data_IF_183628153421
#
_entry.id   IF_183628153421
#
_cell.length_a   1.000
_cell.length_b   1.000
_cell.length_c   1.000
_cell.angle_alpha   90.00
_cell.angle_beta   90.00
_cell.angle_gamma   90.00
#
_symmetry.space_group_name_H-M   'P 1'
#
loop_
_entity.id
_entity.type
_entity.pdbx_description
1 polymer ?
#
# COMPACT_ATOMS: atom_id res chain seq x y z
N UNK A 1 -9.05 -5.77 30.99
CA UNK A 1 -9.46 -5.60 32.22
C UNK A 1 -7.62 -5.48 32.44
N UNK A 2 -8.03 -4.24 33.02
CA UNK A 2 -6.25 -3.50 33.44
C UNK A 2 -6.29 -3.80 34.61
N UNK A 3 -4.61 -4.58 34.78
CA UNK A 3 -4.05 -4.71 35.52
C UNK A 3 -2.75 -3.90 35.98
N UNK A 4 -3.65 -2.33 36.49
CA UNK A 4 -2.47 -1.54 37.37
C UNK A 4 -2.16 -1.71 38.54
N UNK A 5 -1.43 -2.99 38.94
CA UNK A 5 -0.93 -3.41 40.08
C UNK A 5 0.88 -3.83 39.93
N UNK A 6 1.57 -2.83 39.51
CA UNK A 6 3.14 -2.71 40.30
C UNK A 6 3.86 -1.51 38.98
N UNK A 7 4.32 -0.57 39.29
CA UNK A 7 4.75 0.29 38.88
C UNK A 7 5.94 0.30 37.77
N UNK A 8 6.18 -1.24 37.13
CA UNK A 8 6.89 -1.20 35.95
C UNK A 8 6.84 -0.79 34.80
N UNK A 9 7.16 -0.09 34.19
CA UNK A 9 7.11 0.63 32.69
C UNK A 9 7.76 -1.41 31.58
N UNK A 10 6.47 -2.40 31.38
CA UNK A 10 6.85 -2.51 30.57
C UNK A 10 6.78 -2.21 29.35
N UNK A 11 7.94 -2.27 28.79
CA UNK A 11 7.75 -1.99 27.03
C UNK A 11 6.74 -2.83 26.60
N UNK A 12 6.00 -1.66 25.24
CA UNK A 12 5.42 -2.33 24.38
C UNK A 12 4.99 -3.02 23.85
N UNK A 13 6.49 -4.19 23.39
CA UNK A 13 6.52 -5.24 22.65
C UNK A 13 6.25 -6.44 23.92
N UNK A 14 6.19 -6.04 25.11
CA UNK A 14 6.46 -7.38 26.37
C UNK A 14 4.89 -7.10 27.16
N UNK A 15 3.82 -6.23 26.20
CA UNK A 15 2.37 -5.78 26.66
C UNK A 15 1.26 -6.76 25.98
N UNK A 16 1.48 -7.80 25.12
CA UNK A 16 1.03 -8.74 24.08
C UNK A 16 0.60 -9.79 24.92
N UNK A 17 -0.39 -9.76 25.62
CA UNK A 17 -0.89 -11.33 26.18
C UNK A 17 -0.86 -12.57 25.43
N UNK A 18 -0.51 -13.23 26.25
CA UNK A 18 -0.41 -14.51 25.90
C UNK A 18 -1.78 -15.11 24.86
N UNK A 19 -3.17 -14.36 24.89
CA UNK A 19 -3.99 -14.33 24.15
C UNK A 19 -3.81 -13.86 22.66
N UNK A 20 -3.11 -13.25 22.39
CA UNK A 20 -2.93 -12.39 20.97
C UNK A 20 -2.46 -13.36 20.25
N UNK A 21 -3.03 -13.74 18.99
CA UNK A 21 -3.31 -14.24 17.93
C UNK A 21 -2.46 -13.82 17.31
N UNK A 22 -2.36 -12.42 16.70
CA UNK A 22 -1.43 -11.64 16.26
C UNK A 22 -0.13 -11.04 17.09
N UNK A 23 1.13 -11.13 16.28
CA UNK A 23 2.08 -11.23 16.92
C UNK A 23 3.33 -10.02 16.19
N UNK A 24 4.11 -9.23 16.54
CA UNK A 24 4.63 -8.87 15.06
C UNK A 24 5.75 -9.74 14.80
N UNK A 25 5.77 -10.87 15.13
CA UNK A 25 6.47 -12.14 14.11
C UNK A 25 5.87 -12.77 13.08
N UNK A 26 4.20 -12.67 13.59
CA UNK A 26 3.37 -13.57 12.42
C UNK A 26 2.52 -12.53 11.71
N UNK A 27 2.80 -11.04 11.82
CA UNK A 27 1.63 -10.42 11.23
C UNK A 27 1.31 -10.49 10.03
N UNK A 28 2.17 -11.36 9.12
CA UNK A 28 1.97 -11.42 7.45
C UNK A 28 1.65 -12.49 7.33
N UNK A 29 1.30 -13.48 8.03
CA UNK A 29 1.09 -14.88 7.85
C UNK A 29 0.03 -15.53 7.70
N UNK A 30 -0.55 -15.51 6.51
CA UNK A 30 -1.75 -15.75 5.79
C UNK A 30 -2.79 -16.71 6.63
N UNK A 31 -2.48 -18.05 6.90
CA UNK A 31 -3.18 -18.60 7.92
C UNK A 31 -3.15 -17.96 9.10
N UNK A 32 -2.60 -17.12 9.57
CA UNK A 32 -3.07 -16.86 10.94
C UNK A 32 -4.07 -15.28 10.86
N UNK A 33 -4.06 -14.89 9.51
CA UNK A 33 -4.51 -13.63 9.30
C UNK A 33 -6.17 -13.88 9.11
N UNK A 34 -6.06 -15.45 8.32
CA UNK A 34 -7.17 -15.90 8.10
C UNK A 34 -7.94 -16.22 9.14
N UNK A 35 -7.62 -16.80 10.20
CA UNK A 35 -8.10 -17.63 11.38
C UNK A 35 -8.44 -16.10 11.91
N UNK A 36 -7.79 -15.08 12.23
CA UNK A 36 -8.16 -14.28 12.79
C UNK A 36 -9.57 -13.27 12.02
N UNK A 37 -9.94 -13.08 10.65
CA UNK A 37 -10.62 -12.50 10.06
C UNK A 37 -12.18 -13.78 10.60
N UNK A 38 -11.60 -14.92 10.27
CA UNK A 38 -12.73 -16.06 10.23
C UNK A 38 -13.26 -15.83 12.16
N UNK A 39 -12.28 -15.46 12.29
CA UNK A 39 -13.15 -15.19 14.66
C UNK A 39 -14.03 -14.32 14.58
N UNK A 40 -13.37 -13.18 13.87
CA UNK A 40 -14.04 -11.72 13.66
C UNK A 40 -15.70 -12.02 13.28
N UNK A 41 -15.41 -12.78 12.18
CA UNK A 41 -16.92 -13.15 11.27
C UNK A 41 -17.65 -13.48 12.22
N UNK A 42 -17.07 -14.73 12.62
CA UNK A 42 -18.47 -15.35 13.52
C UNK A 42 -18.76 -14.10 14.39
N UNK A 43 -17.65 -13.98 15.54
CA UNK A 43 -18.53 -13.13 16.15
C UNK A 43 -19.13 -12.23 16.50
N UNK A 44 -19.16 -11.34 15.18
CA UNK A 44 -20.04 -10.49 14.54
C UNK A 44 -21.55 -10.84 14.04
N UNK A 45 -21.11 -11.85 13.84
CA UNK A 45 -22.72 -12.87 13.31
C UNK A 45 -23.46 -13.64 14.48
N UNK A 46 -22.44 -13.74 15.82
CA UNK A 46 -23.13 -14.21 16.49
C UNK A 46 -23.73 -13.26 17.60
N UNK A 47 -22.89 -12.49 17.73
CA UNK A 47 -24.14 -11.36 18.87
C UNK A 47 -25.47 -10.59 18.15
N UNK A 48 -25.21 -10.88 16.95
CA UNK A 48 -26.18 -10.08 16.00
C UNK A 48 -27.36 -10.93 16.61
N UNK A 49 -27.00 -11.89 16.04
CA UNK A 49 -28.13 -13.34 15.54
C UNK A 49 -28.82 -13.43 17.51
N UNK A 50 -28.33 -13.13 18.66
CA UNK A 50 -29.13 -13.24 19.96
C UNK A 50 -28.65 -14.21 20.56
N UNK A 51 -27.75 -15.04 20.10
CA UNK A 51 -26.75 -16.03 20.53
C UNK A 51 -25.72 -15.55 21.69
N UNK A 52 -26.02 -15.30 23.00
CA UNK A 52 -25.02 -14.81 23.94
C UNK A 52 -24.14 -15.66 24.09
N UNK A 53 -22.92 -15.25 23.32
CA UNK A 53 -21.63 -15.58 23.64
C UNK A 53 -20.84 -14.55 24.48
N UNK A 54 -21.16 -14.72 25.90
CA UNK A 54 -20.65 -13.66 26.93
C UNK A 54 -20.60 -12.50 26.83
N UNK A 55 -21.51 -11.91 27.63
CA UNK A 55 -21.08 -10.14 27.93
C UNK A 55 -21.59 -9.37 27.27
N UNK A 56 -23.14 -8.82 27.03
CA UNK A 56 -23.50 -7.00 26.68
C UNK A 56 -22.34 -6.12 27.87
N UNK A 57 -21.56 -5.57 26.39
CA UNK A 57 -21.18 -3.94 27.29
C UNK A 57 -22.63 -3.42 25.91
N UNK A 58 -24.01 -3.47 27.10
CA UNK A 58 -25.33 -2.66 26.60
C UNK A 58 -24.92 -1.04 26.33
N UNK A 59 -24.74 -0.29 25.34
CA UNK A 59 -24.54 0.76 24.99
C UNK A 59 -26.21 1.05 24.82
N UNK A 60 -27.02 1.83 25.20
CA UNK A 60 -28.19 2.29 25.17
C UNK A 60 -28.67 2.57 23.96
N UNK A 61 -28.27 3.65 23.39
CA UNK A 61 -28.28 4.06 21.69
C UNK A 61 -27.77 3.90 20.36
N UNK A 62 -27.56 2.65 20.27
CA UNK A 62 -27.65 2.64 18.99
C UNK A 62 -29.33 1.88 18.57
N UNK A 63 -29.82 2.30 17.41
CA UNK A 63 -31.10 2.46 16.91
C UNK A 63 -30.88 0.80 16.26
N UNK A 64 -32.02 0.22 15.81
CA UNK A 64 -32.11 -0.70 15.12
C UNK A 64 -30.63 -1.47 14.39
N UNK A 65 -30.12 -1.89 14.58
CA UNK A 65 -29.12 -2.54 14.08
C UNK A 65 -29.36 -3.20 13.00
N UNK A 66 -29.69 -3.55 11.64
CA UNK A 66 -30.32 -4.45 11.03
C UNK A 66 -29.87 -5.26 10.95
N UNK A 67 -30.05 -6.01 11.48
CA UNK A 67 -30.00 -8.00 11.36
C UNK A 67 -29.55 -8.18 9.88
N UNK A 68 -28.31 -8.27 10.18
CA UNK A 68 -27.48 -8.85 8.36
C UNK A 68 -28.29 -9.89 7.59
N UNK A 69 -29.18 -9.72 6.82
CA UNK A 69 -30.15 -10.83 6.35
C UNK A 69 -28.93 -12.08 5.84
N UNK A 70 -29.72 -12.91 6.15
CA UNK A 70 -29.31 -14.44 5.67
C UNK A 70 -27.73 -15.13 6.88
N UNK A 71 -27.51 -14.51 7.86
CA UNK A 71 -26.90 -15.27 8.83
C UNK A 71 -27.84 -15.71 10.03
N UNK A 72 -29.30 -15.27 9.74
CA UNK A 72 -30.14 -15.59 11.02
C UNK A 72 -30.28 -17.22 11.22
N UNK A 73 -30.10 -17.75 12.68
CA UNK A 73 -30.29 -19.04 12.84
C UNK A 73 -28.99 -20.44 12.67
N UNK A 74 -28.17 -19.52 11.58
CA UNK A 74 -26.63 -20.34 11.50
C UNK A 74 -26.29 -20.65 12.74
N UNK A 75 -25.71 -21.95 12.98
CA UNK A 75 -24.84 -22.57 13.88
C UNK A 75 -23.16 -22.14 13.89
N UNK A 76 -22.59 -22.35 14.23
CA UNK A 76 -21.03 -22.07 14.03
C UNK A 76 -20.84 -22.70 12.89
N UNK A 77 -21.03 -24.30 12.45
CA UNK A 77 -20.18 -25.10 11.14
C UNK A 77 -20.67 -24.45 10.27
N UNK A 78 -21.64 -23.46 10.28
CA UNK A 78 -22.82 -22.95 9.02
C UNK A 78 -22.20 -21.90 8.73
N UNK A 79 -21.89 -21.33 10.01
CA UNK A 79 -21.22 -19.38 9.73
C UNK A 79 -20.04 -19.60 8.91
N UNK A 80 -19.16 -20.62 9.56
CA UNK A 80 -17.59 -21.13 8.66
C UNK A 80 -18.02 -21.13 8.07
N UNK A 81 -18.71 -22.34 7.16
CA UNK A 81 -18.98 -22.25 5.83
C UNK A 81 -19.27 -21.33 5.03
N UNK A 82 -20.24 -20.27 5.32
CA UNK A 82 -20.79 -19.00 5.08
C UNK A 82 -19.18 -18.22 4.78
N UNK A 83 -18.39 -17.98 6.02
CA UNK A 83 -17.20 -17.61 5.46
C UNK A 83 -16.11 -18.11 4.41
N UNK A 84 -16.28 -19.32 4.69
CA UNK A 84 -15.79 -19.77 3.36
C UNK A 84 -16.03 -19.39 2.00
N UNK A 85 -17.46 -19.47 1.70
CA UNK A 85 -18.04 -19.36 0.58
C UNK A 85 -17.65 -17.93 0.22
N UNK A 86 -18.14 -16.79 0.71
CA UNK A 86 -17.76 -15.24 1.08
C UNK A 86 -16.30 -15.18 0.71
N UNK A 87 -15.16 -15.70 1.31
CA UNK A 87 -14.16 -15.50 1.21
C UNK A 87 -13.43 -16.20 -0.22
N UNK A 88 -13.71 -17.09 -0.62
CA UNK A 88 -13.63 -18.22 -1.78
C UNK A 88 -14.22 -17.40 -3.06
N UNK A 89 -15.68 -16.61 -2.90
CA UNK A 89 -16.01 -15.32 -3.83
C UNK A 89 -15.13 -14.53 -4.39
N UNK A 90 -14.62 -13.84 -3.28
CA UNK A 90 -13.55 -12.85 -3.68
C UNK A 90 -11.89 -13.18 -4.28
N UNK A 91 -11.50 -14.17 -3.63
CA UNK A 91 -10.16 -14.98 -4.04
C UNK A 91 -10.47 -15.17 -5.48
N UNK A 92 -11.06 -15.71 -5.75
CA UNK A 92 -11.89 -16.29 -7.08
C UNK A 92 -11.99 -14.92 -8.22
N UNK A 93 -12.58 -14.24 -7.63
CA UNK A 93 -12.95 -12.79 -8.96
C UNK A 93 -11.65 -11.66 -8.38
N UNK A 94 -10.36 -11.88 -7.48
CA UNK A 94 -9.18 -11.49 -7.59
C UNK A 94 -8.58 -12.13 -8.64
N UNK A 95 -8.58 -13.35 -8.68
CA UNK A 95 -7.47 -14.05 -9.64
C UNK A 95 -7.90 -13.76 -11.09
N UNK A 96 -9.55 -13.89 -11.34
CA UNK A 96 -9.82 -13.76 -12.44
C UNK A 96 -9.59 -12.62 -13.47
N UNK A 97 -9.63 -11.54 -12.47
CA UNK A 97 -8.93 -9.62 -12.40
C UNK A 97 -7.52 -9.77 -12.42
N UNK A 98 -6.70 -10.61 -11.86
CA UNK A 98 -5.38 -10.25 -11.58
C UNK A 98 -4.78 -10.70 -12.70
N UNK A 99 -5.08 -11.91 -13.37
CA UNK A 99 -4.70 -12.27 -14.24
C UNK A 99 -4.98 -11.82 -15.54
N UNK A 100 -5.64 -11.38 -15.40
CA UNK A 100 -6.23 -10.45 -17.12
C UNK A 100 -5.17 -9.74 -17.22
N UNK A 101 -4.72 -9.35 -18.36
CA UNK A 101 -3.41 -8.54 -19.40
C UNK A 101 -4.15 -7.07 -19.40
N UNK A 102 -3.12 -6.17 -19.35
CA UNK A 102 -3.56 -5.01 -19.66
C UNK A 102 -4.89 -4.46 -18.93
N UNK A 103 -5.59 -4.70 -17.70
CA UNK A 103 -6.25 -4.61 -16.52
C UNK A 103 -6.61 -3.18 -15.86
N UNK A 104 -5.36 -2.44 -16.34
CA UNK A 104 -5.30 -0.77 -16.32
C UNK A 104 -6.65 -0.55 -17.70
N UNK A 105 -6.79 -0.93 -18.93
CA UNK A 105 -7.80 -0.10 -19.77
C UNK A 105 -9.30 -0.55 -19.54
N UNK A 106 -10.00 0.24 -19.83
CA UNK A 106 -10.89 0.07 -19.40
C UNK A 106 -12.30 -0.24 -20.45
N UNK A 107 -11.93 -1.36 -20.93
CA UNK A 107 -12.74 -2.57 -21.61
C UNK A 107 -13.97 -2.63 -20.81
N UNK A 108 -14.90 -3.14 -21.65
CA UNK A 108 -16.50 -3.36 -20.73
C UNK A 108 -16.10 -5.21 -20.00
N UNK A 109 -15.19 -5.79 -20.37
CA UNK A 109 -14.72 -7.05 -19.70
C UNK A 109 -14.05 -6.56 -18.62
N UNK A 110 -13.26 -5.50 -18.76
CA UNK A 110 -12.34 -5.21 -17.55
C UNK A 110 -13.42 -5.12 -16.06
N UNK A 111 -14.18 -3.91 -16.70
CA UNK A 111 -15.42 -3.17 -16.24
C UNK A 111 -16.29 -4.41 -15.56
N UNK A 112 -16.41 -5.12 -15.83
CA UNK A 112 -17.50 -6.65 -15.45
C UNK A 112 -16.58 -7.08 -14.55
N UNK A 113 -15.47 -7.49 -14.44
CA UNK A 113 -14.43 -8.00 -13.40
C UNK A 113 -14.21 -7.62 -12.27
N UNK A 114 -14.34 -6.43 -12.47
CA UNK A 114 -13.90 -5.20 -11.40
C UNK A 114 -15.10 -5.10 -10.44
N UNK A 115 -16.44 -4.85 -11.06
CA UNK A 115 -17.62 -5.02 -11.19
C UNK A 115 -18.01 -6.31 -10.14
N UNK A 116 -17.95 -7.16 -10.56
CA UNK A 116 -17.54 -8.99 -9.82
C UNK A 116 -16.81 -8.73 -8.72
N UNK A 117 -15.61 -8.35 -8.39
CA UNK A 117 -14.60 -8.24 -7.47
C UNK A 117 -15.32 -7.13 -6.31
N UNK A 118 -15.94 -6.21 -6.71
CA UNK A 118 -16.50 -5.46 -5.75
C UNK A 118 -17.92 -5.67 -4.81
N UNK A 119 -18.59 -6.40 -5.72
CA UNK A 119 -19.67 -6.78 -4.84
C UNK A 119 -19.27 -7.82 -4.22
N UNK A 120 -18.49 -8.61 -4.70
CA UNK A 120 -17.82 -9.84 -3.77
C UNK A 120 -17.32 -9.68 -2.76
N UNK A 121 -16.32 -8.22 -2.90
CA UNK A 121 -15.72 -7.40 -1.07
C UNK A 121 -16.81 -7.02 -0.70
N UNK A 122 -17.75 -6.33 -1.00
CA UNK A 122 -19.21 -5.68 -0.33
C UNK A 122 -19.95 -6.58 0.14
N UNK A 123 -20.31 -7.55 -0.28
CA UNK A 123 -21.05 -8.73 0.26
C UNK A 123 -20.81 -9.36 1.24
N UNK A 124 -19.03 -9.57 1.48
CA UNK A 124 -18.49 -9.97 2.85
C UNK A 124 -18.04 -8.94 3.61
N UNK A 125 -18.02 -7.74 3.16
CA UNK A 125 -17.75 -6.43 4.28
C UNK A 125 -19.28 -6.21 5.17
N UNK A 126 -20.23 -6.29 4.30
CA UNK A 126 -21.65 -6.83 4.58
C UNK A 126 -21.51 -7.57 6.49
N UNK A 127 -21.32 -8.08 6.41
CA UNK A 127 -20.70 -9.37 7.40
C UNK A 127 -19.61 -9.11 7.99
N UNK A 128 -19.15 -8.19 8.33
CA UNK A 128 -17.82 -7.70 8.98
C UNK A 128 -18.07 -6.57 9.50
N UNK A 129 -17.92 -6.21 11.00
CA UNK A 129 -17.64 -5.21 11.75
C UNK A 129 -17.22 -3.70 11.28
N UNK A 130 -18.14 -2.43 11.47
CA UNK A 130 -17.44 -1.44 11.05
C UNK A 130 -17.10 -0.88 11.80
N UNK A 131 -15.68 0.17 11.28
CA UNK A 131 -14.75 0.38 12.34
C UNK A 131 -14.59 1.50 11.86
N UNK A 132 -14.76 2.91 12.75
CA UNK A 132 -14.69 3.89 11.93
C UNK A 132 -13.62 5.04 13.03
N UNK A 133 -12.47 5.69 12.46
CA UNK A 133 -11.67 6.37 13.50
C UNK A 133 -11.81 8.20 12.66
N UNK A 134 -12.27 8.56 13.52
CA UNK A 134 -12.41 10.07 13.06
C UNK A 134 -11.20 10.92 13.25
N UNK A 135 -9.90 10.19 13.57
CA UNK A 135 -8.54 10.97 13.44
C UNK A 135 -7.28 9.90 13.13
N UNK A 136 -7.46 9.63 12.25
CA UNK A 136 -7.19 8.85 11.46
C UNK A 136 -5.49 9.06 11.64
N UNK A 137 -5.02 10.01 11.21
CA UNK A 137 -3.53 10.44 11.17
C UNK A 137 -3.16 10.16 10.34
N UNK A 138 -2.59 9.32 10.01
CA UNK A 138 -1.18 8.66 9.15
C UNK A 138 -1.79 6.91 8.94
N UNK A 139 -3.14 6.97 9.09
CA UNK A 139 -4.23 5.51 8.98
C UNK A 139 -4.03 4.17 9.68
N UNK A 140 -3.08 4.31 10.36
CA UNK A 140 -2.71 2.78 11.47
C UNK A 140 -4.12 1.91 11.49
N UNK A 141 -5.04 2.54 12.33
CA UNK A 141 -6.37 1.69 12.95
C UNK A 141 -6.77 1.36 11.56
N UNK A 142 -7.29 2.32 10.52
CA UNK A 142 -8.30 2.20 9.19
C UNK A 142 -6.95 0.96 8.39
N UNK A 143 -5.54 1.03 8.14
CA UNK A 143 -4.73 -0.51 8.11
C UNK A 143 -4.82 -1.39 8.54
N UNK A 144 -4.94 -1.73 9.58
CA UNK A 144 -5.00 -2.88 10.51
C UNK A 144 -6.39 -3.46 10.51
N UNK A 145 -7.30 -2.43 10.51
CA UNK A 145 -8.72 -3.18 10.79
C UNK A 145 -9.05 -3.54 9.30
N UNK A 146 -8.57 -2.95 7.98
CA UNK A 146 -8.90 -3.67 6.53
C UNK A 146 -8.14 -4.56 6.17
N UNK A 147 -6.84 -4.76 6.95
CA UNK A 147 -6.04 -5.93 6.65
C UNK A 147 -7.45 -7.39 7.80
N UNK A 148 -7.81 -7.27 8.47
CA UNK A 148 -8.38 -7.62 9.16
C UNK A 148 -9.56 -7.83 8.79
N UNK A 149 -9.95 -7.77 8.00
CA UNK A 149 -11.53 -7.93 6.48
C UNK A 149 -12.57 -6.84 7.43
N UNK A 150 -12.30 -5.56 8.14
CA UNK A 150 -13.64 -5.19 8.65
C UNK A 150 -14.11 -4.28 7.68
N UNK A 151 -15.05 -3.59 7.64
CA UNK A 151 -15.72 -2.64 6.83
C UNK A 151 -15.21 -1.39 7.42
N UNK A 152 -14.21 -0.52 6.81
CA UNK A 152 -13.40 0.47 7.68
C UNK A 152 -13.36 1.98 6.78
N UNK A 153 -13.58 2.37 8.18
CA UNK A 153 -13.53 3.83 7.62
C UNK A 153 -12.30 4.90 8.07
N UNK A 154 -12.27 5.99 8.08
CA UNK A 154 -11.05 6.77 8.55
C UNK A 154 -11.14 8.18 7.82
N UNK A 155 -11.21 9.03 8.93
CA UNK A 155 -10.95 10.55 8.57
C UNK A 155 -10.14 11.41 9.31
N UNK A 156 -9.41 12.12 8.65
CA UNK A 156 -8.74 13.09 9.09
C UNK A 156 -9.22 14.77 8.70
N UNK A 157 -9.11 15.34 9.78
CA UNK A 157 -9.32 17.49 9.12
C UNK A 157 -7.78 17.53 8.45
N UNK A 158 -6.75 17.30 8.52
CA UNK A 158 -5.27 17.75 8.60
C UNK A 158 -4.84 17.10 7.02
N UNK A 159 -4.64 17.99 6.05
CA UNK A 159 -4.49 17.68 4.52
C UNK A 159 -3.43 17.00 4.27
N UNK A 160 -2.63 17.36 5.31
CA UNK A 160 -1.17 16.33 5.13
C UNK A 160 -1.46 15.08 5.76
N UNK A 161 -2.24 14.83 6.84
CA UNK A 161 -2.35 13.68 7.50
C UNK A 161 -3.33 12.86 6.60
N UNK A 162 -4.15 13.26 6.02
CA UNK A 162 -5.01 12.73 4.61
C UNK A 162 -4.50 12.34 3.95
N UNK A 163 -3.54 13.08 2.73
CA UNK A 163 -2.87 12.38 2.29
C UNK A 163 -1.92 11.30 2.11
N UNK A 164 -0.95 11.14 3.38
CA UNK A 164 -0.39 9.76 4.40
C UNK A 164 -1.30 8.75 4.42
N UNK A 165 -2.64 8.75 4.54
CA UNK A 165 -3.48 7.95 5.04
C UNK A 165 -4.03 7.22 3.56
N UNK A 166 -4.46 8.09 2.70
CA UNK A 166 -4.43 7.35 1.26
C UNK A 166 -2.92 7.04 1.25
N UNK A 167 -2.21 7.37 1.26
CA UNK A 167 -0.81 6.55 0.85
C UNK A 167 -0.73 5.51 1.57
N UNK A 168 -0.75 4.77 2.61
CA UNK A 168 -1.20 3.63 4.00
C UNK A 168 -1.65 2.87 3.48
N UNK A 169 -2.79 3.43 3.37
CA UNK A 169 -4.55 2.65 3.09
C UNK A 169 -4.78 2.56 1.61
N UNK A 170 -5.23 3.23 0.76
CA UNK A 170 -6.24 3.43 -0.21
C UNK A 170 -5.21 2.94 -1.17
N UNK A 171 -3.99 3.60 -1.99
CA UNK A 171 -3.21 3.46 -2.87
C UNK A 171 -2.45 2.26 -2.99
N UNK A 172 -2.22 1.03 -1.80
CA UNK A 172 -1.35 -0.40 -1.76
C UNK A 172 -2.48 -0.86 -2.14
N UNK A 173 -3.74 -1.01 -1.55
CA UNK A 173 -4.73 -1.79 -1.98
C UNK A 173 -5.19 -1.29 -3.56
N UNK A 174 -4.91 -0.44 -4.28
CA UNK A 174 -5.57 0.03 -5.41
C UNK A 174 -4.69 -0.29 -6.65
N UNK A 175 -3.25 -0.01 -6.45
CA UNK A 175 -2.39 0.36 -7.19
C UNK A 175 -1.10 -0.78 -6.70
N UNK A 176 -1.16 -1.35 -5.52
CA UNK A 176 -0.10 -2.36 -5.00
C UNK A 176 -0.26 -3.54 -5.72
N UNK A 177 -1.67 -4.53 -5.99
CA UNK A 177 -1.89 -5.35 -6.52
C UNK A 177 -0.91 -5.62 -8.16
N UNK A 178 -0.72 -7.12 -8.25
CA UNK A 178 0.09 -7.30 -9.51
C UNK A 178 -0.89 -6.83 -10.58
N UNK A 179 0.15 -6.25 -11.58
CA UNK A 179 -0.42 -6.45 -13.09
C UNK A 179 0.61 -7.10 -13.97
N UNK A 180 -0.28 -7.40 -15.62
CA UNK A 180 0.61 -7.95 -16.27
C UNK A 180 -0.11 -6.58 -17.92
N UNK A 181 1.68 -6.66 -18.72
CA UNK A 181 1.32 -5.58 -19.48
C UNK A 181 1.35 -7.01 -20.52
N UNK A 182 0.95 -6.46 -21.70
CA UNK A 182 1.47 -6.92 -23.22
C UNK A 182 2.63 -5.96 -23.31
N UNK A 183 3.93 -6.12 -23.77
CA UNK A 183 4.93 -5.39 -24.53
C UNK A 183 4.50 -3.89 -24.86
N UNK A 184 3.82 -3.86 -26.05
CA UNK A 184 3.27 -2.70 -26.65
C UNK A 184 2.35 -2.06 -25.55
N UNK A 185 1.83 -2.09 -24.48
CA UNK A 185 1.11 -1.29 -23.59
C UNK A 185 2.24 -0.99 -22.27
N UNK A 186 3.47 -1.74 -22.54
CA UNK A 186 3.98 -1.20 -21.34
C UNK A 186 4.92 -0.23 -21.97
N UNK A 187 5.83 -0.74 -22.81
CA UNK A 187 6.61 0.52 -23.65
C UNK A 187 5.61 1.66 -23.43
N UNK A 188 4.48 1.75 -24.18
CA UNK A 188 4.14 3.14 -24.14
C UNK A 188 3.80 3.86 -22.78
N UNK A 189 4.01 3.06 -21.46
CA UNK A 189 3.62 3.16 -19.88
C UNK A 189 5.23 3.75 -19.28
N UNK A 190 5.94 3.15 -20.00
CA UNK A 190 7.83 2.99 -19.60
C UNK A 190 8.38 3.23 -20.66
N UNK A 191 8.70 4.46 -22.14
CA UNK A 191 9.36 3.98 -22.78
C UNK A 191 10.74 4.34 -22.66
N UNK A 192 11.52 4.27 -21.33
CA UNK A 192 13.03 4.00 -20.85
C UNK A 192 13.35 2.38 -21.47
N UNK A 193 12.43 1.67 -21.37
CA UNK A 193 12.36 0.49 -21.96
C UNK A 193 12.42 0.25 -23.09
N UNK A 194 12.22 1.11 -24.21
CA UNK A 194 11.74 0.91 -25.79
C UNK A 194 13.47 1.14 -26.39
N UNK A 195 14.22 0.18 -27.19
CA UNK A 195 15.17 0.29 -27.69
C UNK A 195 15.69 1.74 -28.22
N UNK A 196 16.73 2.06 -28.78
CA UNK A 196 16.87 3.41 -29.43
C UNK A 196 16.37 3.45 -31.19
N UNK A 197 15.39 2.17 -31.63
CA UNK A 197 14.84 2.57 -32.94
C UNK A 197 13.41 2.40 -32.55
N UNK A 198 12.85 3.80 -32.72
CA UNK A 198 11.27 4.11 -32.59
C UNK A 198 10.96 3.90 -33.69
N UNK A 199 9.65 2.82 -33.68
CA UNK A 199 8.64 2.63 -34.92
C UNK A 199 8.90 0.88 -35.00
N UNK A 200 9.29 -0.09 -34.48
CA UNK A 200 8.94 -1.10 -34.72
C UNK A 200 7.89 -1.92 -33.72
N UNK A 201 6.61 -2.12 -34.35
CA UNK A 201 5.13 -2.22 -33.23
C UNK A 201 5.42 -4.14 -33.77
N UNK A 202 5.59 -4.58 -32.67
CA UNK A 202 5.67 -6.02 -32.85
C UNK A 202 4.34 -6.55 -32.67
N UNK A 203 4.00 -7.08 -33.74
CA UNK A 203 2.44 -7.97 -33.82
C UNK A 203 1.99 -7.98 -31.99
N UNK A 204 0.90 -8.03 -31.81
CA UNK A 204 0.23 -7.68 -30.98
C UNK A 204 0.07 -9.72 -30.61
N UNK A 205 0.25 -10.20 -29.39
CA UNK A 205 0.28 -11.51 -29.07
C UNK A 205 -1.22 -11.68 -29.43
N UNK A 206 -1.77 -13.27 -30.08
CA UNK A 206 -3.01 -13.45 -30.34
C UNK A 206 -3.19 -14.33 -28.77
N UNK A 207 -4.27 -14.06 -28.17
CA UNK A 207 -4.96 -14.46 -26.77
C UNK A 207 -4.58 -16.61 -26.29
N UNK A 208 -3.71 -16.92 -27.65
CA UNK A 208 -3.76 -18.39 -27.43
C UNK A 208 -2.56 -18.51 -27.71
N UNK A 209 -1.82 -18.57 -27.15
CA UNK A 209 -0.23 -19.12 -26.83
C UNK A 209 0.25 -19.30 -25.61
N UNK A 210 0.57 -20.64 -24.67
CA UNK A 210 1.07 -20.78 -23.39
C UNK A 210 1.56 -19.34 -22.75
N UNK A 211 1.63 -19.10 -21.62
CA UNK A 211 2.26 -18.42 -20.31
C UNK A 211 3.90 -18.86 -19.88
N UNK A 212 4.20 -19.12 -21.24
CA UNK A 212 5.98 -19.38 -21.06
C UNK A 212 6.96 -18.21 -21.55
N UNK A 213 6.52 -17.12 -21.58
CA UNK A 213 7.23 -15.94 -21.60
C UNK A 213 7.06 -14.40 -20.58
N UNK A 214 6.58 -14.88 -19.56
CA UNK A 214 6.39 -13.56 -18.60
C UNK A 214 7.64 -13.54 -17.84
N UNK A 215 7.84 -12.13 -18.36
CA UNK A 215 9.26 -11.55 -17.07
C UNK A 215 8.61 -11.10 -15.92
N UNK A 216 9.11 -11.39 -14.89
CA UNK A 216 8.78 -10.96 -13.76
C UNK A 216 9.41 -9.73 -12.94
N UNK A 217 8.92 -8.85 -12.92
CA UNK A 217 10.13 -7.27 -12.14
C UNK A 217 8.99 -7.04 -10.47
N UNK A 218 10.09 -7.12 -10.24
CA UNK A 218 10.00 -6.29 -8.54
C UNK A 218 10.87 -5.26 -7.81
N UNK A 219 10.44 -4.40 -8.70
CA UNK A 219 10.86 -2.90 -8.57
C UNK A 219 11.27 -2.48 -9.36
N UNK A 220 11.69 -1.69 -9.75
CA UNK A 220 12.36 -0.94 -10.85
C UNK A 220 13.80 0.15 -10.28
N UNK A 221 15.02 -0.55 -11.43
CA UNK A 221 15.96 0.43 -11.02
C UNK A 221 17.07 0.44 -12.57
N UNK A 222 17.49 1.61 -12.70
CA UNK A 222 18.13 1.67 -14.52
C UNK A 222 18.97 0.79 -14.80
N UNK A 223 19.57 -0.85 -14.08
CA UNK A 223 19.86 -1.61 -14.28
C UNK A 223 19.15 -2.68 -15.42
N UNK A 224 17.51 -2.51 -14.80
CA UNK A 224 16.39 -3.26 -14.53
C UNK A 224 15.95 -3.08 -16.64
N UNK A 225 16.51 -1.55 -16.21
CA UNK A 225 15.61 -0.97 -17.46
C UNK A 225 16.81 -1.94 -19.20
N UNK A 226 17.98 -2.30 -18.56
CA UNK A 226 19.29 -2.86 -20.18
C UNK A 226 19.00 -4.32 -19.87
N UNK A 227 17.93 -5.10 -18.86
CA UNK A 227 17.71 -6.52 -19.35
C UNK A 227 17.48 -7.03 -20.25
N UNK A 228 18.26 -8.07 -21.26
CA UNK A 228 17.89 -8.57 -22.46
C UNK A 228 16.40 -9.60 -22.16
N UNK A 229 16.15 -10.23 -21.24
CA UNK A 229 15.03 -10.62 -20.81
C UNK A 229 13.65 -10.12 -20.86
N UNK A 230 13.69 -8.86 -20.94
CA UNK A 230 12.82 -7.34 -20.93
C UNK A 230 12.68 -7.04 -21.99
N UNK A 231 13.65 -6.97 -22.90
CA UNK A 231 13.83 -7.30 -24.34
C UNK A 231 12.91 -7.81 -25.32
N UNK A 232 12.77 -9.31 -24.90
CA UNK A 232 12.18 -10.26 -25.85
C UNK A 232 11.11 -10.97 -25.20
N UNK A 233 10.68 -10.21 -23.98
CA UNK A 233 8.85 -10.26 -23.44
C UNK A 233 7.92 -10.38 -23.78
N UNK A 234 6.95 -10.86 -24.12
CA UNK A 234 5.67 -10.77 -24.92
C UNK A 234 4.49 -10.59 -23.44
N UNK A 235 4.91 -10.82 -22.58
CA UNK A 235 4.22 -10.00 -21.33
C UNK A 235 5.30 -10.05 -20.03
N UNK A 236 4.69 -8.61 -19.68
CA UNK A 236 5.41 -8.40 -18.63
C UNK A 236 4.79 -8.09 -17.18
N UNK A 237 5.05 -8.84 -16.28
CA UNK A 237 4.57 -8.34 -14.67
C UNK A 237 4.92 -7.79 -13.83
N UNK A 238 4.31 -7.09 -13.22
CA UNK A 238 4.87 -6.09 -12.20
C UNK A 238 4.10 -6.72 -11.23
N UNK A 239 4.73 -6.84 -10.16
CA UNK A 239 4.62 -7.90 -8.71
C UNK A 239 3.72 -6.91 -7.88
N UNK A 240 4.23 -5.96 -7.66
CA UNK A 240 3.87 -4.39 -6.87
C UNK A 240 3.66 -3.00 -8.04
N UNK A 241 2.27 -2.89 -8.60
CA UNK A 241 2.77 -1.53 -9.74
C UNK A 241 3.02 -0.55 -8.94
N UNK A 242 2.18 -0.35 -8.05
CA UNK A 242 2.56 0.79 -6.95
C UNK A 242 4.00 1.12 -6.90
N UNK A 243 4.48 0.44 -6.25
CA UNK A 243 6.12 0.25 -5.90
C UNK A 243 6.97 0.55 -7.00
N UNK A 244 6.83 0.06 -7.73
CA UNK A 244 7.37 0.35 -9.89
C UNK A 244 7.02 1.54 -10.00
N UNK A 245 6.00 2.00 -9.86
CA UNK A 245 5.15 3.56 -11.18
C UNK A 245 6.49 4.62 -10.08
N UNK A 246 6.24 4.05 -8.70
CA UNK A 246 6.79 5.32 -7.57
C UNK A 246 8.44 5.68 -7.35
N UNK A 247 9.17 4.28 -7.92
CA UNK A 247 10.56 3.93 -8.46
C UNK A 247 10.94 4.78 -9.32
N UNK A 248 9.96 4.23 -10.93
CA UNK A 248 10.35 4.85 -11.70
C UNK A 248 10.02 6.39 -12.19
N UNK A 249 8.72 6.99 -11.70
CA UNK A 249 8.23 7.87 -11.95
C UNK A 249 9.74 9.09 -11.22
N UNK A 250 10.03 8.92 -9.80
CA UNK A 250 10.69 9.29 -8.94
C UNK A 250 12.10 9.90 -9.61
N UNK A 251 12.75 8.37 -10.91
CA UNK A 251 14.12 8.39 -11.03
C UNK A 251 13.90 9.11 -12.13
N UNK A 252 12.71 9.41 -13.09
CA UNK A 252 12.46 10.37 -14.45
C UNK A 252 12.67 11.59 -14.17
N UNK A 253 11.76 12.28 -12.70
CA UNK A 253 11.86 13.01 -12.06
C UNK A 253 12.99 13.72 -11.53
N UNK A 254 13.72 12.94 -10.86
CA UNK A 254 15.00 13.46 -10.67
C UNK A 254 16.17 13.48 -11.82
N UNK A 255 15.81 12.66 -13.00
CA UNK A 255 16.80 13.00 -14.04
C UNK A 255 16.71 14.36 -14.81
N UNK A 256 15.01 14.23 -15.50
CA UNK A 256 14.39 15.93 -15.23
C UNK A 256 14.97 17.16 -14.97
N UNK A 257 15.34 17.00 -13.51
CA UNK A 257 15.50 18.15 -12.62
C UNK A 257 17.19 18.15 -12.66
N UNK A 258 17.89 17.17 -12.26
CA UNK A 258 18.97 17.32 -12.78
C UNK A 258 19.37 17.97 -14.34
N UNK A 259 18.38 17.70 -15.16
CA UNK A 259 18.42 18.22 -16.43
C UNK A 259 18.13 19.93 -16.64
N UNK A 260 17.16 19.99 -16.30
CA UNK A 260 16.32 21.62 -15.99
C UNK A 260 17.61 22.03 -15.25
N UNK A 261 17.84 22.04 -13.70
CA UNK A 261 18.58 22.64 -12.45
C UNK A 261 19.72 22.42 -12.08
N UNK A 262 20.37 20.98 -12.72
CA UNK A 262 21.73 20.61 -12.44
C UNK A 262 22.81 21.54 -12.66
N UNK A 263 22.39 22.56 -13.56
CA UNK A 263 23.48 23.60 -13.92
C UNK A 263 23.91 24.61 -12.36
N UNK A 264 22.98 24.51 -11.37
CA UNK A 264 23.27 25.43 -10.47
C UNK A 264 24.12 24.76 -9.36
N UNK A 265 24.13 22.99 -9.88
CA UNK A 265 24.46 21.97 -8.70
C UNK A 265 25.95 21.68 -9.38
N UNK A 266 26.99 22.55 -9.38
CA UNK A 266 28.14 21.88 -10.12
C UNK A 266 29.06 20.67 -9.49
N UNK A 267 29.18 19.70 -10.33
CA UNK A 267 29.84 18.30 -9.45
C UNK A 267 31.20 18.93 -9.10
N UNK A 268 32.02 18.46 -8.52
CA UNK A 268 33.52 18.79 -8.03
C UNK A 268 34.07 18.42 -9.22
N UNK A 269 35.43 18.36 -8.79
CA UNK A 269 36.22 17.71 -9.67
C UNK A 269 36.84 16.14 -10.10
N UNK A 270 36.37 15.78 -8.35
CA UNK A 270 36.16 14.35 -8.35
C UNK A 270 34.63 13.39 -8.99
N UNK A 271 33.88 14.53 -9.33
CA UNK A 271 32.28 14.10 -10.12
C UNK A 271 31.41 14.23 -8.85
N UNK A 272 31.31 14.11 -7.54
CA UNK A 272 30.56 14.11 -6.64
C UNK A 272 29.63 15.57 -6.73
N UNK A 273 28.26 15.04 -6.32
CA UNK A 273 27.05 15.82 -6.30
C UNK A 273 27.31 16.22 -5.39
N UNK A 274 27.08 17.85 -5.65
CA UNK A 274 26.52 19.05 -4.52
C UNK A 274 25.57 18.66 -3.49
N UNK A 275 25.90 18.00 -2.25
CA UNK A 275 24.17 17.96 -1.37
C UNK A 275 23.62 18.78 -0.72
N UNK A 276 24.75 19.90 -0.35
CA UNK A 276 23.44 21.09 0.27
C UNK A 276 24.28 22.27 -0.36
N UNK A 277 23.68 23.35 -0.37
CA UNK A 277 23.88 25.06 -0.42
C UNK A 277 23.22 25.87 0.56
N UNK A 278 24.61 26.76 1.64
CA UNK A 278 24.11 26.98 2.58
C UNK A 278 24.33 28.77 2.52
N UNK A 279 22.95 29.55 1.96
CA UNK A 279 23.24 30.81 1.61
C UNK A 279 23.54 31.92 3.18
N UNK A 280 24.46 32.43 2.86
CA UNK A 280 24.56 33.03 4.31
C UNK A 280 25.23 35.14 3.99
N UNK A 281 24.66 35.51 4.85
CA UNK A 281 24.99 37.06 4.58
C UNK A 281 26.63 37.28 5.10
N UNK A 282 27.48 38.16 4.31
CA UNK A 282 28.71 38.08 4.86
C UNK A 282 28.96 39.37 5.72
N UNK A 283 29.70 39.63 6.98
CA UNK A 283 30.24 40.31 8.06
C UNK A 283 31.69 40.53 7.67
N UNK A 284 31.70 41.63 7.92
CA UNK A 284 33.58 42.35 7.77
C UNK A 284 33.76 42.13 9.32
N UNK A 285 35.11 41.28 9.48
CA UNK A 285 35.48 41.28 10.69
C UNK A 285 35.96 42.81 11.50
N UNK A 286 35.36 43.26 12.41
CA UNK A 286 35.62 44.13 13.18
C UNK A 286 36.81 45.33 13.40
N UNK A 287 38.03 43.57 13.36
CA UNK A 287 39.36 44.13 13.37
C UNK A 287 39.95 44.94 12.77
N UNK A 288 40.07 46.31 12.94
CA UNK A 288 41.10 47.27 11.11
C UNK A 288 42.06 46.34 10.05
N UNK A 289 42.50 45.65 11.29
CA UNK A 289 44.48 45.00 10.63
C UNK A 289 43.86 43.51 10.14
N UNK A 290 42.60 43.71 10.39
CA UNK A 290 42.41 41.61 9.63
C UNK A 290 41.63 41.79 8.47
N UNK A 291 40.09 42.77 8.42
CA UNK A 291 39.66 43.09 7.61
C UNK A 291 38.56 41.45 6.70
N UNK A 292 39.00 40.42 7.33
CA UNK A 292 38.20 38.78 6.92
C UNK A 292 36.51 39.15 6.76
N UNK A 293 36.24 38.48 5.31
CA UNK A 293 34.91 38.02 5.28
C UNK A 293 34.16 37.04 5.59
N UNK A 294 33.31 36.97 7.05
CA UNK A 294 33.14 35.84 7.84
C UNK A 294 31.43 35.88 7.30
N UNK A 295 31.58 34.35 7.07
CA UNK A 295 29.39 34.03 6.55
C UNK A 295 29.16 33.81 8.00
N UNK A 296 27.75 34.52 8.44
CA UNK A 296 27.30 35.11 9.05
C UNK A 296 26.30 33.78 8.81
N UNK A 297 26.57 32.81 9.84
CA UNK A 297 25.65 31.09 9.95
C UNK A 297 25.23 31.53 11.33
N UNK A 298 23.90 30.98 11.23
CA UNK A 298 23.15 30.51 11.87
C UNK A 298 24.19 29.44 13.66
N UNK A 299 24.29 28.85 12.53
CA UNK A 299 24.52 26.99 12.99
C UNK A 299 25.99 26.73 11.84
N UNK A 300 26.84 25.86 11.88
CA UNK A 300 27.35 25.24 11.43
C UNK A 300 27.63 24.00 11.04
N UNK A 301 27.15 23.23 11.91
CA UNK A 301 25.91 21.65 12.06
C UNK A 301 25.25 21.67 10.48
N UNK A 302 25.16 20.98 9.90
CA UNK A 302 24.26 20.67 8.46
C UNK A 302 23.09 19.75 9.11
N UNK A 303 23.77 18.56 9.88
CA UNK A 303 22.86 17.66 10.75
C UNK A 303 23.30 17.42 11.87
N UNK A 304 22.31 17.13 12.77
CA UNK A 304 22.96 16.37 14.13
C UNK A 304 23.13 15.33 13.82
N UNK A 305 24.35 14.48 14.55
CA UNK A 305 24.29 13.45 14.50
C UNK A 305 23.57 12.41 15.59
N UNK A 306 22.49 11.65 14.69
CA UNK A 306 21.62 10.53 15.51
C UNK A 306 22.53 9.54 16.12
#
# INVERSE_FOLDING_TARGET
MSTKKSGKITPSKKQLSDGSLIKWENKNNPEIINIARKLIFIAHNTLENGISIGARISSPNLGEVSRLAGTEGLNLLQLEEKYNQLWTAITTAEKDLYSTPNRHLETAEIKAKEKTLHDAIENFLDHMPRVFDPFAGGGAIPLEAARLGCRTFGNDINPVAHIIQRGSVEFPQKYGKPITYTRNEFLKLYPVFADEQPGKMVAEPTLNYGFDKITELDGYDDTVSKQPEIQHAQYIRIKNRLAFDVEYYARQMLAGAEKEIGHFYPRDKKGNSLFVNIWSRIGKCSNPSCGAKVPLLKQFYLSNPR
#
